data_IF_768544135929
#
_entry.id   IF_768544135929
#
_cell.length_a   1.000
_cell.length_b   1.000
_cell.length_c   1.000
_cell.angle_alpha   90.00
_cell.angle_beta   90.00
_cell.angle_gamma   90.00
#
_symmetry.space_group_name_H-M   'P 1'
#
loop_
_entity.id
_entity.type
_entity.pdbx_description
1 polymer ?
#
# COMPACT_ATOMS: atom_id res chain seq x y z
N UNK A 1 8.12 27.49 -20.17
CA UNK A 1 7.93 25.77 -20.45
C UNK A 1 6.96 24.94 -20.63
N UNK A 2 6.64 24.24 -21.10
CA UNK A 2 5.39 23.00 -21.47
C UNK A 2 5.78 22.05 -20.31
N UNK A 3 5.25 22.01 -19.51
CA UNK A 3 5.47 20.81 -18.30
C UNK A 3 4.61 19.51 -18.60
N UNK A 4 5.43 18.71 -19.75
CA UNK A 4 4.72 17.20 -19.95
C UNK A 4 4.32 16.33 -19.04
N UNK A 5 3.21 16.77 -18.44
CA UNK A 5 2.66 15.62 -17.64
C UNK A 5 2.19 14.19 -17.98
N UNK A 6 3.46 13.27 -17.84
CA UNK A 6 3.42 11.98 -17.95
C UNK A 6 2.70 11.56 -16.86
N UNK A 7 1.15 10.91 -16.94
CA UNK A 7 0.54 10.71 -15.57
C UNK A 7 0.29 9.15 -15.87
N UNK A 8 1.30 8.47 -16.60
CA UNK A 8 1.44 7.01 -16.79
C UNK A 8 2.69 6.97 -16.80
N UNK A 9 3.25 6.54 -15.34
CA UNK A 9 4.34 5.85 -15.22
C UNK A 9 4.67 4.68 -15.06
N UNK A 10 3.51 3.58 -14.87
CA UNK A 10 4.00 2.37 -15.75
C UNK A 10 2.82 1.97 -16.20
N UNK A 11 2.68 2.15 -17.39
CA UNK A 11 1.54 1.90 -18.52
C UNK A 11 0.72 0.98 -18.28
N UNK A 12 1.64 -0.38 -18.29
CA UNK A 12 1.36 -1.78 -18.63
C UNK A 12 0.27 -2.09 -17.37
N UNK A 13 0.40 -1.64 -16.43
CA UNK A 13 -0.69 -2.02 -15.06
C UNK A 13 -1.62 -1.00 -14.85
N UNK A 14 -1.17 0.12 -14.70
CA UNK A 14 -2.02 1.06 -14.71
C UNK A 14 -3.56 1.18 -15.28
N UNK A 15 -3.39 0.88 -16.94
CA UNK A 15 -4.27 1.19 -18.48
C UNK A 15 -4.86 -0.66 -18.21
N UNK A 16 -4.59 -1.52 -17.67
CA UNK A 16 -5.10 -3.31 -17.34
C UNK A 16 -5.99 -2.78 -16.35
N UNK A 17 -5.89 -2.16 -15.04
CA UNK A 17 -6.94 -1.91 -14.01
C UNK A 17 -8.07 -1.49 -14.41
N UNK A 18 -7.74 0.07 -15.41
CA UNK A 18 -8.49 0.75 -15.92
C UNK A 18 -9.72 0.45 -17.05
N UNK A 19 -8.68 -0.58 -17.92
CA UNK A 19 -9.42 -0.90 -18.82
C UNK A 19 -10.49 -2.31 -18.05
N UNK A 20 -10.20 -3.11 -17.35
CA UNK A 20 -10.74 -4.08 -16.42
C UNK A 20 -11.83 -3.42 -15.67
N UNK A 21 -11.99 -2.10 -15.35
CA UNK A 21 -12.92 -1.46 -14.36
C UNK A 21 -13.85 -0.97 -15.49
N UNK A 22 -13.28 -0.45 -16.98
CA UNK A 22 -14.37 0.29 -17.66
C UNK A 22 -15.11 -0.98 -18.46
N UNK A 23 -14.50 -2.06 -18.93
CA UNK A 23 -15.30 -3.44 -19.40
C UNK A 23 -16.27 -3.76 -18.43
N UNK A 24 -15.79 -3.86 -17.05
CA UNK A 24 -16.84 -4.33 -15.93
C UNK A 24 -18.43 -3.48 -16.08
N UNK A 25 -18.13 -1.66 -15.51
CA UNK A 25 -19.04 -1.01 -15.88
C UNK A 25 -19.69 -1.09 -17.07
N UNK A 26 -19.20 -1.00 -18.38
CA UNK A 26 -20.08 -1.22 -19.12
C UNK A 26 -20.75 -2.82 -19.82
N UNK A 27 -20.51 -3.61 -19.13
CA UNK A 27 -21.18 -4.89 -19.33
C UNK A 27 -22.13 -4.44 -17.90
N UNK A 28 -22.19 -3.83 -16.87
CA UNK A 28 -23.35 -4.09 -16.10
C UNK A 28 -24.21 -2.90 -16.83
N UNK A 29 -23.50 -1.88 -17.28
CA UNK A 29 -24.51 -0.96 -18.03
C UNK A 29 -25.60 -2.18 -19.08
N UNK A 30 -24.79 -2.62 -19.84
CA UNK A 30 -25.45 -3.42 -21.17
C UNK A 30 -26.49 -4.08 -20.43
N UNK A 31 -25.94 -5.05 -18.92
CA UNK A 31 -27.15 -5.90 -18.60
C UNK A 31 -28.84 -5.05 -17.48
N UNK A 32 -28.31 -3.80 -17.21
CA UNK A 32 -29.30 -2.80 -16.87
C UNK A 32 -29.80 -2.66 -17.95
N UNK A 33 -29.25 -2.21 -18.77
CA UNK A 33 -30.43 -2.03 -20.16
C UNK A 33 -31.03 -3.02 -20.89
N UNK A 34 -30.75 -4.46 -21.08
CA UNK A 34 -31.27 -5.58 -21.29
C UNK A 34 -32.81 -5.33 -20.48
N UNK A 35 -32.16 -5.57 -18.87
CA UNK A 35 -33.20 -5.72 -17.72
C UNK A 35 -34.52 -4.42 -17.75
N UNK A 36 -34.06 -3.55 -18.21
CA UNK A 36 -34.97 -2.20 -18.70
C UNK A 36 -36.02 -2.53 -19.82
N UNK A 37 -35.27 -2.95 -20.74
CA UNK A 37 -36.11 -3.20 -21.79
C UNK A 37 -37.02 -4.36 -22.12
N UNK A 38 -36.41 -5.57 -21.75
CA UNK A 38 -37.22 -6.76 -21.13
C UNK A 38 -38.47 -6.20 -20.54
N UNK A 39 -38.44 -5.34 -19.51
CA UNK A 39 -39.88 -5.01 -18.61
C UNK A 39 -40.63 -4.21 -19.66
N UNK A 40 -39.95 -2.91 -19.96
CA UNK A 40 -40.86 -2.33 -21.03
C UNK A 40 -41.52 -3.11 -21.76
N UNK A 41 -41.48 -4.13 -22.63
CA UNK A 41 -42.00 -4.99 -23.25
C UNK A 41 -43.22 -5.85 -22.53
N UNK A 42 -42.21 -6.39 -21.58
CA UNK A 42 -43.74 -6.74 -20.46
C UNK A 42 -44.94 -6.45 -20.08
N UNK A 43 -44.42 -4.87 -19.81
CA UNK A 43 -45.59 -4.12 -19.47
C UNK A 43 -46.43 -3.34 -20.82
N UNK A 44 -45.91 -3.17 -21.98
CA UNK A 44 -46.53 -2.65 -23.36
C UNK A 44 -47.54 -3.93 -23.11
N UNK A 45 -47.34 -4.77 -23.07
CA UNK A 45 -47.61 -6.61 -23.90
C UNK A 45 -48.84 -7.27 -22.02
N UNK A 46 -48.49 -6.64 -21.22
CA UNK A 46 -49.53 -7.00 -20.08
C UNK A 46 -50.36 -6.00 -20.11
N UNK A 47 -50.58 -4.88 -20.25
CA UNK A 47 -51.09 -3.45 -19.71
C UNK A 47 -51.62 -2.85 -20.79
N UNK A 48 -53.09 -3.70 -21.80
CA UNK A 48 -53.72 -2.88 -22.30
C UNK A 48 -54.35 -1.98 -22.08
N UNK A 49 -54.04 -0.88 -22.47
CA UNK A 49 -54.78 0.45 -22.05
C UNK A 49 -53.54 1.45 -21.65
N UNK A 50 -52.48 1.17 -21.80
CA UNK A 50 -51.40 2.30 -20.98
C UNK A 50 -51.51 2.46 -19.38
N UNK A 51 -49.94 2.08 -18.85
CA UNK A 51 -49.99 2.80 -17.81
C UNK A 51 -49.58 3.96 -17.25
N UNK A 52 -50.21 4.57 -16.26
CA UNK A 52 -50.20 5.62 -15.49
C UNK A 52 -48.84 5.86 -15.13
N UNK A 53 -47.76 7.01 -15.16
CA UNK A 53 -46.40 7.28 -14.98
C UNK A 53 -46.65 7.36 -13.38
N UNK A 54 -47.30 7.01 -12.58
CA UNK A 54 -47.56 6.44 -11.15
C UNK A 54 -47.54 5.15 -10.54
N UNK A 55 -48.65 4.44 -11.69
CA UNK A 55 -48.59 3.15 -12.19
C UNK A 55 -47.33 2.08 -12.14
N UNK A 56 -46.61 3.10 -13.26
CA UNK A 56 -45.92 2.72 -13.65
C UNK A 56 -44.22 2.46 -13.49
N UNK A 57 -44.03 3.46 -12.20
CA UNK A 57 -42.81 2.98 -11.40
C UNK A 57 -43.34 2.88 -10.09
N UNK A 58 -44.71 2.29 -9.68
CA UNK A 58 -44.95 1.45 -8.77
C UNK A 58 -44.75 -0.25 -9.09
N UNK A 59 -45.28 -0.51 -10.75
CA UNK A 59 -44.26 -1.94 -10.91
C UNK A 59 -43.09 -1.78 -11.63
N UNK A 60 -42.55 -1.03 -12.42
CA UNK A 60 -40.95 -0.98 -12.29
C UNK A 60 -40.48 -1.07 -11.14
N UNK A 61 -40.48 -0.48 -9.58
CA UNK A 61 -40.07 -1.00 -8.40
C UNK A 61 -40.30 -2.01 -7.84
N UNK A 62 -41.57 -2.21 -8.07
CA UNK A 62 -41.75 -4.22 -7.52
C UNK A 62 -40.86 -5.06 -8.28
N UNK A 63 -41.00 -4.86 -9.92
CA UNK A 63 -39.84 -5.65 -10.65
C UNK A 63 -39.06 -5.44 -10.81
N UNK A 64 -37.81 -4.43 -10.86
CA UNK A 64 -36.51 -4.19 -10.80
C UNK A 64 -36.15 -4.31 -9.61
N UNK A 65 -36.31 -3.72 -8.77
CA UNK A 65 -36.37 -3.12 -7.28
C UNK A 65 -35.21 -4.57 -6.36
N UNK A 66 -35.26 -5.35 -6.71
CA UNK A 66 -34.77 -7.43 -6.12
C UNK A 66 -34.05 -7.01 -7.37
N UNK A 67 -34.31 -7.29 -8.55
CA UNK A 67 -33.49 -7.60 -9.58
C UNK A 67 -31.89 -6.55 -9.35
N UNK A 68 -31.78 -5.02 -9.57
CA UNK A 68 -30.94 -4.05 -9.69
C UNK A 68 -30.39 -4.27 -8.13
N UNK A 69 -31.33 -4.67 -7.05
CA UNK A 69 -30.39 -4.83 -5.39
C UNK A 69 -29.13 -6.00 -5.86
N UNK A 70 -29.56 -7.03 -6.50
CA UNK A 70 -28.93 -8.45 -6.31
C UNK A 70 -28.03 -7.95 -7.38
N UNK A 71 -27.95 -7.28 -8.76
CA UNK A 71 -26.95 -6.97 -9.47
C UNK A 71 -26.11 -5.90 -8.84
N UNK A 72 -26.43 -5.02 -8.20
CA UNK A 72 -25.62 -3.82 -7.22
C UNK A 72 -25.23 -4.91 -6.28
N UNK A 73 -25.12 -5.82 -5.71
CA UNK A 73 -24.11 -6.65 -4.46
C UNK A 73 -23.64 -7.56 -5.08
N UNK A 74 -23.96 -8.25 -6.19
CA UNK A 74 -22.49 -8.50 -6.72
C UNK A 74 -21.92 -8.66 -7.46
N UNK A 75 -22.28 -6.84 -8.17
CA UNK A 75 -21.58 -5.75 -8.68
C UNK A 75 -20.43 -5.38 -7.63
N UNK A 76 -20.58 -4.93 -6.26
CA UNK A 76 -19.74 -5.13 -5.36
C UNK A 76 -18.99 -5.83 -4.51
N UNK A 77 -19.29 -6.99 -4.79
CA UNK A 77 -18.87 -8.13 -5.10
C UNK A 77 -17.83 -8.54 -5.63
N UNK A 78 -17.88 -8.45 -6.68
CA UNK A 78 -16.77 -8.42 -7.66
C UNK A 78 -15.88 -7.14 -7.86
N UNK A 79 -15.71 -5.97 -7.51
CA UNK A 79 -15.69 -4.87 -7.41
C UNK A 79 -14.77 -4.75 -6.27
N UNK A 80 -14.37 -5.10 -5.28
CA UNK A 80 -14.06 -5.44 -3.92
C UNK A 80 -12.86 -6.63 -4.09
N UNK A 81 -13.64 -8.16 -5.04
CA UNK A 81 -12.29 -9.00 -5.43
C UNK A 81 -11.34 -8.67 -6.18
N UNK A 82 -11.72 -7.63 -7.44
CA UNK A 82 -10.98 -7.02 -8.24
C UNK A 82 -10.04 -6.26 -7.27
N UNK A 83 -10.91 -5.23 -6.49
CA UNK A 83 -9.47 -4.33 -5.69
C UNK A 83 -8.80 -5.33 -4.85
N UNK A 84 -8.80 -6.20 -3.75
CA UNK A 84 -8.36 -6.75 -3.32
C UNK A 84 -6.75 -7.69 -4.29
N UNK A 85 -7.16 -8.36 -5.25
CA UNK A 85 -6.64 -8.94 -6.17
C UNK A 85 -4.77 -7.86 -6.54
N UNK A 86 -5.95 -7.05 -6.83
CA UNK A 86 -4.97 -5.64 -7.50
C UNK A 86 -4.27 -4.76 -6.27
N UNK A 87 -4.62 -4.90 -5.14
CA UNK A 87 -4.12 -4.37 -3.44
C UNK A 87 -2.92 -5.16 -3.64
N UNK A 88 -2.57 -6.36 -3.66
CA UNK A 88 -1.85 -7.27 -2.92
C UNK A 88 -0.69 -7.59 -4.23
N UNK A 89 -0.77 -7.06 -5.39
CA UNK A 89 0.11 -6.73 -6.26
C UNK A 89 0.52 -5.28 -5.99
N UNK A 90 0.47 -4.80 -4.86
CA UNK A 90 1.39 -3.43 -4.62
C UNK A 90 2.41 -3.68 -3.04
N UNK A 91 1.39 -3.95 -2.39
CA UNK A 91 1.94 -4.54 -1.16
C UNK A 91 3.22 -5.22 -0.43
N UNK A 92 3.15 -5.89 -1.53
CA UNK A 92 4.25 -7.06 -1.69
C UNK A 92 5.69 -6.33 -2.12
N UNK A 93 5.30 -5.38 -3.40
CA UNK A 93 6.83 -5.04 -4.04
C UNK A 93 7.00 -3.45 -2.86
N UNK A 94 6.01 -2.88 -2.83
CA UNK A 94 6.14 -1.87 -1.30
C UNK A 94 7.05 -2.19 0.17
N UNK A 95 6.77 -3.58 0.47
CA UNK A 95 7.25 -3.89 1.75
C UNK A 95 9.18 -4.46 1.27
N UNK A 96 9.14 -4.96 0.05
CA UNK A 96 10.37 -5.02 -0.24
C UNK A 96 11.30 -3.86 -1.08
N UNK A 97 10.81 -2.80 -1.16
CA UNK A 97 11.09 -1.95 -1.44
C UNK A 97 11.83 -0.57 -0.05
N UNK A 98 11.20 -1.20 0.88
CA UNK A 98 11.08 -0.65 1.79
C UNK A 98 12.67 -1.13 2.33
N UNK A 99 12.67 -2.55 2.55
CA UNK A 99 13.37 -2.99 3.18
C UNK A 99 15.18 -3.18 2.62
N UNK A 100 14.71 -2.81 1.21
CA UNK A 100 16.14 -2.29 0.64
C UNK A 100 16.56 -1.31 0.99
N UNK A 101 15.81 -0.34 0.97
CA UNK A 101 15.88 1.24 1.68
C UNK A 101 16.69 1.50 2.37
N UNK A 102 16.03 0.18 3.58
CA UNK A 102 16.78 -0.03 5.31
C UNK A 102 18.14 -0.39 4.72
N UNK A 103 17.85 -1.13 4.31
CA UNK A 103 19.30 -1.54 4.09
C UNK A 103 20.62 -0.81 3.58
N UNK A 104 20.10 -0.39 2.65
CA UNK A 104 20.90 0.79 1.61
C UNK A 104 21.17 1.84 2.84
N UNK A 105 20.52 2.37 3.82
CA UNK A 105 20.24 3.36 4.94
C UNK A 105 21.22 2.86 6.11
N UNK A 106 21.45 1.76 6.49
CA UNK A 106 22.53 0.98 6.84
C UNK A 106 23.90 1.15 6.63
N UNK A 107 24.39 1.30 5.39
CA UNK A 107 25.27 1.14 4.32
C UNK A 107 25.60 0.04 3.77
N UNK A 108 24.59 -1.22 3.71
CA UNK A 108 24.86 -2.22 2.89
C UNK A 108 24.36 -1.90 0.95
N UNK A 109 25.42 -1.88 0.72
CA UNK A 109 25.69 -1.54 -0.97
C UNK A 109 25.88 -2.89 -1.45
N UNK A 110 25.87 -4.22 -1.06
CA UNK A 110 26.32 -5.03 -1.74
C UNK A 110 25.57 -6.27 -2.55
N UNK A 111 24.35 -5.54 -2.16
CA UNK A 111 22.91 -6.17 -2.91
C UNK A 111 22.02 -5.47 -4.14
N UNK A 112 21.59 -6.21 -5.22
CA UNK A 112 20.79 -5.26 -6.40
C UNK A 112 19.03 -5.85 -5.74
N UNK A 113 18.70 -4.67 -5.99
CA UNK A 113 16.84 -4.50 -6.04
C UNK A 113 16.48 -5.05 -7.25
N UNK A 114 15.39 -6.09 -7.20
CA UNK A 114 15.28 -6.90 -8.01
C UNK A 114 13.62 -7.76 -7.23
N UNK A 115 12.73 -7.10 -8.54
CA UNK A 115 11.18 -7.50 -8.18
C UNK A 115 10.92 -8.49 -9.43
N UNK A 116 9.98 -9.45 -8.73
CA UNK A 116 9.20 -10.88 -9.68
C UNK A 116 8.76 -10.33 -10.94
N UNK A 117 8.88 -10.69 -11.84
CA UNK A 117 8.14 -10.48 -13.29
C UNK A 117 6.65 -9.98 -13.47
N UNK A 118 6.28 -10.15 -12.01
CA UNK A 118 4.71 -9.89 -12.09
C UNK A 118 4.58 -8.60 -11.17
N UNK A 119 5.64 -8.16 -10.95
CA UNK A 119 5.20 -7.05 -9.31
C UNK A 119 5.15 -5.26 -10.04
N UNK A 120 4.47 -4.37 -9.46
CA UNK A 120 4.79 -3.58 -10.07
C UNK A 120 6.38 -2.56 -9.75
N UNK A 121 6.37 -1.68 -9.72
CA UNK A 121 7.13 -0.49 -9.43
C UNK A 121 8.54 -1.18 -9.73
N UNK A 122 9.21 -1.51 -11.15
CA UNK A 122 10.27 -2.08 -11.75
C UNK A 122 11.48 -0.80 -11.78
N UNK A 123 10.50 -0.08 -12.34
CA UNK A 123 11.37 1.41 -12.82
C UNK A 123 11.79 1.93 -11.32
N UNK A 124 11.21 2.02 -10.04
CA UNK A 124 11.96 2.62 -8.62
C UNK A 124 13.13 1.54 -8.40
N UNK A 125 12.97 0.29 -9.15
CA UNK A 125 13.70 -0.75 -8.42
C UNK A 125 14.99 -0.50 -9.32
N UNK A 126 15.01 -0.15 -10.75
CA UNK A 126 15.88 0.46 -11.78
C UNK A 126 16.65 1.35 -10.81
N UNK A 127 15.97 2.63 -10.94
CA UNK A 127 16.54 3.90 -10.11
C UNK A 127 17.24 3.78 -8.54
N UNK A 128 16.70 2.81 -7.95
CA UNK A 128 17.42 2.06 -6.77
C UNK A 128 18.74 1.33 -7.20
N UNK A 129 18.45 0.64 -7.97
CA UNK A 129 19.74 0.21 -8.03
C UNK A 129 21.11 1.04 -8.80
N UNK A 130 20.76 2.15 -9.58
CA UNK A 130 21.34 3.21 -10.63
C UNK A 130 21.98 4.31 -8.68
N UNK A 131 20.91 4.11 -7.77
CA UNK A 131 21.86 4.88 -6.80
C UNK A 131 22.54 4.72 -6.02
N UNK A 132 22.37 2.85 -6.04
CA UNK A 132 23.20 2.21 -5.04
C UNK A 132 24.39 2.10 -5.76
N UNK A 133 24.71 1.64 -7.23
CA UNK A 133 25.82 1.61 -7.91
C UNK A 133 26.68 3.02 -7.97
N UNK A 134 26.20 4.42 -8.46
CA UNK A 134 26.72 5.63 -7.80
C UNK A 134 27.13 5.45 -6.45
N UNK A 135 26.47 5.38 -5.19
CA UNK A 135 27.00 5.32 -3.84
C UNK A 135 28.07 4.41 -4.12
N UNK A 136 28.32 3.35 -3.80
CA UNK A 136 29.25 1.88 -4.25
C UNK A 136 30.44 2.73 -4.36
N UNK A 137 30.51 3.20 -6.15
CA UNK A 137 31.15 3.69 -6.77
C UNK A 137 32.36 5.15 -5.95
N UNK A 138 31.25 5.95 -5.30
CA UNK A 138 31.87 6.98 -4.38
C UNK A 138 32.69 6.34 -3.28
N UNK A 139 32.03 5.78 -2.85
CA UNK A 139 32.75 4.95 -1.21
C UNK A 139 34.14 4.17 -1.83
N UNK A 140 33.63 3.57 -2.65
CA UNK A 140 34.99 2.47 -3.20
C UNK A 140 36.22 3.49 -3.52
N UNK A 141 36.31 4.71 -4.25
CA UNK A 141 37.32 5.90 -4.63
C UNK A 141 37.78 6.10 -3.21
N UNK A 142 36.61 6.86 -2.58
CA UNK A 142 37.11 7.48 -1.06
C UNK A 142 37.91 6.02 -0.46
N UNK A 143 37.50 4.97 -0.13
CA UNK A 143 38.43 3.74 -0.07
C UNK A 143 40.23 3.56 -0.83
N UNK A 144 39.55 4.23 -1.96
CA UNK A 144 41.18 3.55 -2.91
C UNK A 144 42.02 4.93 -2.39
N UNK A 145 41.40 6.50 -2.57
CA UNK A 145 42.49 7.20 -1.90
C UNK A 145 42.73 7.09 -0.74
N UNK A 146 41.89 6.51 0.33
CA UNK A 146 41.91 6.71 1.66
C UNK A 146 43.47 5.71 2.35
N UNK A 147 43.36 4.48 1.17
CA UNK A 147 44.77 3.27 0.88
C UNK A 147 46.20 4.02 0.61
N UNK A 148 45.91 5.09 -0.65
CA UNK A 148 47.13 6.13 -0.76
C UNK A 148 47.66 6.85 0.31
N UNK A 149 46.71 7.70 0.36
CA UNK A 149 47.04 8.21 1.96
C UNK A 149 47.76 7.25 2.87
N UNK A 150 47.29 5.94 2.99
CA UNK A 150 48.02 5.46 3.75
C UNK A 150 49.33 4.81 3.61
N UNK A 151 49.66 4.64 2.27
CA UNK A 151 51.00 3.97 1.66
C UNK A 151 52.02 5.40 1.85
N UNK A 152 51.37 6.43 1.37
CA UNK A 152 52.35 7.59 1.51
C UNK A 152 52.65 8.38 2.94
N UNK A 153 51.42 8.13 3.90
CA UNK A 153 52.05 7.90 5.42
C UNK A 153 52.96 6.88 6.15
N UNK A 154 52.63 5.52 5.72
CA UNK A 154 53.59 4.61 5.97
C UNK A 154 54.68 4.56 5.27
N UNK A 155 55.07 4.98 4.35
CA UNK A 155 56.53 5.37 3.77
C UNK A 155 57.35 6.41 4.09
N UNK A 156 57.04 7.19 4.99
CA UNK A 156 57.53 8.70 5.74
C UNK A 156 59.38 8.27 6.13
N UNK A 157 60.03 8.17 5.25
CA UNK A 157 61.46 8.03 5.79
C UNK A 157 62.16 9.54 5.96
N UNK A 158 62.79 9.50 6.66
CA UNK A 158 63.71 10.99 7.56
C UNK A 158 64.65 11.54 6.18
N UNK A 159 64.14 11.49 5.32
CA UNK A 159 64.31 12.21 4.36
C UNK A 159 63.88 13.77 4.07
N UNK A 160 64.01 14.44 3.60
CA UNK A 160 63.04 16.06 3.07
C UNK A 160 62.46 15.71 2.30
N UNK A 161 63.31 15.02 1.12
CA UNK A 161 62.76 15.18 0.11
C UNK A 161 61.48 14.22 -0.58
N UNK A 162 61.39 12.85 0.42
CA UNK A 162 60.77 12.28 0.41
C UNK A 162 59.60 12.67 0.95
N UNK A 163 59.85 13.39 2.52
CA UNK A 163 58.90 13.98 3.04
C UNK A 163 57.89 15.17 2.64
N UNK A 164 58.93 15.91 1.99
CA UNK A 164 58.01 17.15 0.78
C UNK A 164 57.06 16.73 -0.17
N UNK A 165 57.51 15.53 -0.99
CA UNK A 165 56.90 14.82 -1.95
C UNK A 165 55.98 13.99 -1.15
N UNK A 166 55.33 13.49 -0.37
CA UNK A 166 54.32 12.54 0.06
C UNK A 166 53.73 13.59 0.67
N UNK A 167 54.12 14.76 1.01
CA UNK A 167 52.79 15.76 1.53
C UNK A 167 51.97 16.63 0.06
N UNK A 168 53.17 16.93 -0.80
CA UNK A 168 52.18 17.00 -1.79
C UNK A 168 51.01 15.75 -2.66
N UNK A 169 51.85 15.03 -2.53
CA UNK A 169 50.86 13.62 -2.97
C UNK A 169 49.69 14.01 -1.69
N UNK A 170 49.83 13.73 -0.58
CA UNK A 170 48.74 13.61 0.41
C UNK A 170 47.62 14.81 0.09
N UNK A 171 48.41 16.08 -0.04
CA UNK A 171 47.46 17.47 -0.38
C UNK A 171 46.47 17.19 -1.74
N UNK A 172 47.26 16.42 -2.84
CA UNK A 172 46.14 16.19 -4.39
C UNK A 172 45.11 15.25 -3.80
N UNK A 173 45.43 13.99 -3.23
CA UNK A 173 44.39 12.95 -2.74
C UNK A 173 43.09 13.46 -1.76
N UNK A 174 43.79 14.80 -0.94
CA UNK A 174 42.75 15.94 -0.30
C UNK A 174 41.84 16.34 -0.95
N UNK A 175 42.01 17.37 -2.15
CA UNK A 175 41.28 17.45 -2.72
C UNK A 175 40.90 16.69 -4.01
N UNK A 176 41.45 15.83 -4.71
CA UNK A 176 40.46 14.58 -4.30
C UNK A 176 38.90 14.09 -3.78
N UNK A 177 39.64 14.30 -2.67
CA UNK A 177 38.24 13.76 -1.92
C UNK A 177 37.54 15.04 -1.55
N UNK A 178 37.88 16.33 -1.60
CA UNK A 178 37.18 17.17 -1.32
C UNK A 178 36.32 17.37 -3.07
N UNK A 179 37.00 17.21 -4.17
CA UNK A 179 36.14 17.11 -5.37
C UNK A 179 34.99 16.24 -5.36
N UNK A 180 35.06 14.87 -4.76
CA UNK A 180 33.83 14.25 -4.63
C UNK A 180 33.11 14.33 -3.76
N UNK A 181 33.26 14.76 -2.68
CA UNK A 181 32.47 15.48 -1.73
C UNK A 181 31.23 16.37 -1.88
N UNK A 182 32.29 17.44 -2.97
CA UNK A 182 31.21 18.78 -3.51
C UNK A 182 30.53 18.13 -4.75
N UNK A 183 30.52 16.64 -5.14
CA UNK A 183 29.43 16.23 -6.07
C UNK A 183 28.18 15.65 -5.33
N UNK A 184 28.61 16.00 -3.96
CA UNK A 184 27.04 15.39 -3.49
C UNK A 184 26.42 16.69 -2.87
N UNK A 185 25.38 17.05 -3.07
CA UNK A 185 24.22 18.17 -2.52
C UNK A 185 23.81 18.00 -0.94
N UNK A 186 24.72 18.04 0.10
CA UNK A 186 24.74 17.67 1.45
C UNK A 186 23.53 18.68 2.19
N UNK A 187 22.80 18.53 3.16
CA UNK A 187 21.89 19.51 3.98
C UNK A 187 22.81 20.61 4.76
N UNK A 188 22.82 21.41 4.99
CA UNK A 188 23.44 22.12 6.60
C UNK A 188 23.14 21.75 7.66
N UNK A 189 24.18 21.51 8.47
CA UNK A 189 24.11 20.30 9.66
C UNK A 189 23.18 21.28 10.64
N UNK A 190 22.93 22.49 10.48
CA UNK A 190 21.47 23.07 11.34
C UNK A 190 20.70 23.31 11.51
N UNK A 191 20.02 21.67 10.49
CA UNK A 191 18.47 21.88 10.22
C UNK A 191 18.14 20.80 10.77
N UNK A 192 17.80 21.23 12.38
CA UNK A 192 16.79 20.15 13.51
C UNK A 192 15.54 19.57 12.46
N UNK A 193 15.65 18.34 12.07
CA UNK A 193 14.73 17.75 11.73
C UNK A 193 12.93 17.80 12.90
N UNK A 194 12.16 18.09 12.07
CA UNK A 194 11.01 18.44 13.04
C UNK A 194 10.36 16.96 13.24
N UNK A 195 9.28 17.53 14.08
CA UNK A 195 8.71 16.23 14.79
C UNK A 195 8.45 14.72 14.37
N UNK A 196 9.75 13.76 15.04
CA UNK A 196 9.63 12.70 14.34
C UNK A 196 8.18 11.92 14.65
N UNK A 197 7.55 11.72 13.90
CA UNK A 197 5.77 10.82 14.35
C UNK A 197 5.91 9.73 14.67
N UNK A 198 5.46 9.55 15.85
CA UNK A 198 6.03 8.51 17.05
C UNK A 198 5.16 7.31 16.53
N UNK A 199 6.25 6.28 15.69
CA UNK A 199 5.55 4.71 15.93
C UNK A 199 6.02 4.57 17.09
N UNK A 200 4.78 5.00 17.85
CA UNK A 200 4.35 3.79 19.35
C UNK A 200 2.75 3.46 19.35
N UNK A 201 2.14 2.58 18.85
CA UNK A 201 1.08 1.75 19.51
C UNK A 201 0.84 0.77 18.05
N UNK A 202 0.87 -0.57 18.61
CA UNK A 202 0.67 -1.27 18.41
C UNK A 202 -0.67 -1.83 19.69
N UNK A 203 -1.42 -2.42 19.15
CA UNK A 203 -2.58 -2.97 20.40
C UNK A 203 -1.97 -4.51 19.83
N UNK A 204 -1.77 -5.45 20.69
CA UNK A 204 -2.11 -6.99 20.59
C UNK A 204 -3.46 -7.23 20.76
N UNK A 205 -4.32 -8.17 19.91
CA UNK A 205 -5.95 -8.12 20.43
C UNK A 205 -5.63 -9.93 20.84
N UNK A 206 -4.94 -10.39 21.96
CA UNK A 206 -4.94 -11.85 22.10
C UNK A 206 -6.39 -12.23 22.74
N UNK A 207 -6.35 -13.58 22.84
CA UNK A 207 -7.96 -14.39 22.78
C UNK A 207 -7.36 -15.96 23.06
N UNK A 208 -8.12 -16.30 24.24
CA UNK A 208 -9.37 -15.85 25.24
C UNK A 208 -8.48 -16.43 26.93
N UNK A 209 -8.92 -16.52 27.69
CA UNK A 209 -9.11 -16.87 29.33
C UNK A 209 -10.12 -17.60 29.64
N UNK A 210 -9.94 -18.52 29.82
CA UNK A 210 -11.02 -19.05 30.95
C UNK A 210 -10.68 -19.74 32.02
N UNK A 211 -11.66 -19.64 33.11
CA UNK A 211 -12.10 -20.65 34.22
C UNK A 211 -11.70 -20.19 35.67
N UNK A 212 -12.28 -21.12 37.03
CA UNK A 212 -12.90 -20.84 38.10
C UNK A 212 -13.27 -19.65 38.33
N UNK A 213 -13.76 -20.08 39.74
CA UNK A 213 -14.38 -20.82 40.94
C UNK A 213 -15.42 -20.13 41.41
N UNK A 214 -16.12 -21.17 42.06
CA UNK A 214 -17.57 -20.74 43.66
C UNK A 214 -17.39 -19.81 44.44
N UNK A 215 -17.74 -19.36 45.11
CA UNK A 215 -19.53 -19.67 45.17
C UNK A 215 -19.59 -19.26 46.21
N UNK A 216 -21.18 -19.46 46.83
CA UNK A 216 -21.93 -20.14 48.21
C UNK A 216 -23.64 -19.70 47.83
N UNK A 217 -25.10 -19.94 48.47
CA UNK A 217 -25.92 -19.61 48.74
C UNK A 217 -26.43 -20.40 50.35
N UNK A 218 -27.65 -20.55 50.56
CA UNK A 218 -28.88 -19.75 50.22
C UNK A 218 -29.88 -19.10 51.32
N UNK A 219 -31.03 -18.60 50.91
CA UNK A 219 -32.17 -18.21 51.62
C UNK A 219 -33.49 -18.60 51.21
N UNK A 220 -34.49 -18.98 52.22
CA UNK A 220 -35.44 -19.76 51.73
C UNK A 220 -36.80 -18.83 51.88
N UNK A 221 -37.85 -19.63 51.35
CA UNK A 221 -39.64 -18.92 51.15
C UNK A 221 -40.48 -19.44 52.27
N UNK A 222 -41.92 -19.07 52.47
CA UNK A 222 -42.77 -18.34 51.15
C UNK A 222 -43.52 -17.27 51.91
N UNK A 223 -44.54 -17.08 51.39
CA UNK A 223 -45.81 -18.10 51.99
C UNK A 223 -47.07 -17.76 50.37
N UNK A 224 -47.93 -18.86 50.70
CA UNK A 224 -49.32 -18.65 49.51
C UNK A 224 -50.19 -19.52 51.07
N UNK A 225 -51.90 -19.64 50.38
CA UNK A 225 -52.72 -18.52 49.55
C UNK A 225 -53.15 -17.41 50.09
N UNK A 226 -54.61 -17.61 50.36
CA UNK A 226 -55.64 -18.44 49.96
C UNK A 226 -56.94 -18.18 49.09
N UNK A 227 -58.04 -19.35 49.46
CA UNK A 227 -58.53 -19.63 47.73
C UNK A 227 -60.05 -19.69 47.79
N UNK A 228 -60.16 -20.12 46.73
CA UNK A 228 -61.70 -20.60 46.72
C UNK A 228 -63.11 -20.28 45.97
N UNK A 229 -63.41 -19.98 45.20
CA UNK A 229 -64.59 -20.74 44.15
C UNK A 229 -64.41 -20.73 42.46
N UNK A 230 -65.13 -21.65 41.73
CA UNK A 230 -66.01 -22.84 41.89
C UNK A 230 -67.07 -22.01 40.69
N UNK A 231 -67.47 -22.65 39.53
CA UNK A 231 -67.02 -23.93 38.94
C UNK A 231 -66.95 -23.91 37.37
N UNK A 232 -67.20 -24.83 37.00
CA UNK A 232 -67.60 -24.93 35.10
C UNK A 232 -68.86 -25.95 34.97
N UNK A 233 -69.88 -25.18 34.01
CA UNK A 233 -70.85 -25.93 33.36
C UNK A 233 -71.31 -25.45 32.24
N UNK A 234 -71.44 -26.33 31.26
CA UNK A 234 -71.92 -25.76 30.01
C UNK A 234 -71.50 -24.85 28.83
#
# INVERSE_FOLDING_TARGET
MSQRKNYFIEKGMQSKFIVTLLLLIFLVSVITLCNVYVIYEYVQNNFQGGVSNEGFFSVAFRLLGYRLFLIGLVNIIIVAIIGVFYSHQFAGPSYKLEKSIRQIAQGDLSFKVTLRKSDSMHNIAESLNVMVENFSNSIRKAGELTNQIKEATGNLATDDDVLSKSFSTMKGIVGELEDLIAGFKLMPKDVSTGPRASADQEPESSKPAADAAAGQAPTAPPPSPPPAAGGPTA
#
